data_IF_412813165125
#
_entry.id   IF_412813165125
#
_cell.length_a   1.000
_cell.length_b   1.000
_cell.length_c   1.000
_cell.angle_alpha   90.00
_cell.angle_beta   90.00
_cell.angle_gamma   90.00
#
_symmetry.space_group_name_H-M   'P 1'
#
loop_
_entity.id
_entity.type
_entity.pdbx_description
1 polymer ?
#
# COMPACT_ATOMS: atom_id res chain seq x y z
N UNK A 1 -16.60 3.44 18.30
CA UNK A 1 -15.34 2.56 18.53
C UNK A 1 -14.21 3.87 19.39
N UNK A 2 -13.40 3.06 20.51
CA UNK A 2 -12.57 4.05 20.62
C UNK A 2 -11.19 3.95 20.13
N UNK A 3 -10.77 4.61 20.06
CA UNK A 3 -9.09 4.50 19.47
C UNK A 3 -8.40 4.50 20.35
N UNK A 4 -8.09 5.29 21.51
CA UNK A 4 -6.82 5.26 23.25
C UNK A 4 -7.50 3.62 23.87
N UNK A 5 -7.17 2.82 23.18
CA UNK A 5 -7.01 1.37 23.88
C UNK A 5 -6.06 0.42 23.86
N UNK A 6 -5.80 -0.47 24.82
CA UNK A 6 -5.18 -1.59 24.93
C UNK A 6 -6.30 -2.59 23.71
N UNK A 7 -5.62 -3.12 23.37
CA UNK A 7 -5.81 -4.05 22.18
C UNK A 7 -5.31 -5.82 22.61
N UNK A 8 -5.65 -6.98 22.88
CA UNK A 8 -5.84 -8.23 22.21
C UNK A 8 -5.44 -8.62 20.77
N UNK A 9 -5.05 -9.27 20.61
CA UNK A 9 -4.46 -9.89 18.96
C UNK A 9 -5.61 -10.15 18.27
N UNK A 10 -6.58 -10.76 18.36
CA UNK A 10 -7.98 -10.97 17.92
C UNK A 10 -8.87 -9.44 17.78
N UNK A 11 -8.44 -8.52 18.85
CA UNK A 11 -9.37 -7.20 18.66
C UNK A 11 -8.26 -6.64 17.53
N UNK A 12 -7.04 -6.73 17.39
CA UNK A 12 -6.30 -5.60 16.03
C UNK A 12 -7.22 -6.01 14.98
N UNK A 13 -7.67 -7.47 14.84
CA UNK A 13 -7.81 -8.19 13.09
C UNK A 13 -9.35 -7.49 13.80
N UNK A 14 -9.92 -7.83 14.45
CA UNK A 14 -11.53 -7.39 14.53
C UNK A 14 -11.56 -5.94 14.39
N UNK A 15 -11.16 -5.14 15.04
CA UNK A 15 -11.24 -3.87 14.47
C UNK A 15 -11.13 -2.91 13.26
N UNK A 16 -10.11 -3.87 12.87
CA UNK A 16 -9.75 -3.21 11.42
C UNK A 16 -11.00 -3.24 10.20
N UNK A 17 -11.58 -4.87 10.41
CA UNK A 17 -12.58 -5.19 9.51
C UNK A 17 -14.20 -4.31 10.22
N UNK A 18 -14.00 -4.40 11.36
CA UNK A 18 -15.18 -3.36 12.11
C UNK A 18 -15.30 -1.87 11.58
N UNK A 19 -13.78 -1.01 11.68
CA UNK A 19 -13.74 0.02 10.67
C UNK A 19 -14.11 0.17 9.48
N UNK A 20 -13.76 -0.97 8.81
CA UNK A 20 -14.38 -1.19 6.88
C UNK A 20 -16.05 -0.85 7.47
N UNK A 21 -16.26 -1.84 8.20
CA UNK A 21 -17.92 -1.73 8.04
C UNK A 21 -18.59 -0.76 8.30
N UNK A 22 -17.73 0.16 9.63
CA UNK A 22 -18.36 1.40 10.10
C UNK A 22 -18.22 2.81 9.07
N UNK A 23 -17.06 2.49 8.51
CA UNK A 23 -16.62 3.90 7.37
C UNK A 23 -16.40 3.51 6.52
N UNK A 24 -16.27 2.31 6.23
CA UNK A 24 -15.85 1.67 4.65
C UNK A 24 -16.16 2.94 3.29
N UNK A 25 -17.52 2.65 3.46
CA UNK A 25 -18.10 3.48 2.00
C UNK A 25 -17.50 5.19 1.83
N UNK A 26 -17.56 5.62 3.09
CA UNK A 26 -17.13 7.19 3.09
C UNK A 26 -15.33 7.41 2.77
N UNK A 27 -14.48 6.34 3.71
CA UNK A 27 -13.15 5.80 3.52
C UNK A 27 -12.82 5.90 2.12
N UNK A 28 -13.73 4.52 1.06
CA UNK A 28 -13.14 4.33 -0.13
C UNK A 28 -13.45 5.55 -1.00
N UNK A 29 -14.70 5.87 -1.03
CA UNK A 29 -15.11 7.17 -2.02
C UNK A 29 -13.72 8.30 -1.62
N UNK A 30 -13.66 8.96 -0.65
CA UNK A 30 -12.76 10.00 -0.64
C UNK A 30 -10.93 9.42 -1.17
N UNK A 31 -10.95 8.02 -0.54
CA UNK A 31 -9.93 7.60 -1.03
C UNK A 31 -9.49 7.51 -2.63
N UNK A 32 -10.66 6.99 -3.30
CA UNK A 32 -10.70 7.27 -4.88
C UNK A 32 -10.46 8.89 -5.16
N UNK A 33 -11.20 9.21 -4.82
CA UNK A 33 -10.96 10.87 -5.39
C UNK A 33 -9.83 11.39 -5.35
N UNK A 34 -9.32 10.91 -3.96
CA UNK A 34 -7.83 11.66 -4.05
C UNK A 34 -6.39 10.94 -4.79
N UNK A 35 -7.09 9.14 -4.81
CA UNK A 35 -5.88 8.77 -5.60
C UNK A 35 -5.97 8.29 -6.76
N UNK A 36 -7.69 8.13 -7.34
CA UNK A 36 -7.78 7.64 -8.55
C UNK A 36 -7.40 8.36 -9.63
N UNK A 37 -7.26 9.91 -10.06
CA UNK A 37 -6.76 10.40 -10.91
C UNK A 37 -5.16 10.18 -10.88
N UNK A 38 -4.81 10.07 -9.80
CA UNK A 38 -3.18 9.48 -9.86
C UNK A 38 -2.91 8.18 -10.62
N UNK A 39 -4.28 7.43 -10.24
CA UNK A 39 -3.83 6.00 -10.58
C UNK A 39 -4.34 5.80 -12.04
N UNK A 40 -5.34 6.63 -12.40
CA UNK A 40 -5.70 6.92 -14.19
C UNK A 40 -4.36 7.56 -14.32
N UNK A 41 -3.59 8.70 -14.48
CA UNK A 41 -2.92 9.48 -15.04
C UNK A 41 -1.15 8.12 -15.39
N UNK A 42 -0.97 7.74 -14.13
CA UNK A 42 -0.16 6.26 -13.61
C UNK A 42 -0.38 5.10 -15.26
N UNK A 43 -1.60 4.48 -15.17
CA UNK A 43 -2.45 3.94 -16.63
C UNK A 43 -1.76 4.45 -17.93
N UNK A 44 -2.20 5.99 -17.82
CA UNK A 44 -2.54 6.22 -19.46
C UNK A 44 -0.77 6.15 -19.63
N UNK A 45 0.37 7.26 -19.33
CA UNK A 45 1.62 6.74 -18.81
C UNK A 45 2.22 5.79 -19.10
N UNK A 46 1.80 4.27 -18.45
CA UNK A 46 1.93 2.66 -18.62
C UNK A 46 1.50 2.60 -20.20
N UNK A 47 0.53 3.09 -20.80
CA UNK A 47 0.00 2.41 -21.74
C UNK A 47 1.04 3.22 -22.80
N UNK A 48 1.04 4.80 -23.13
CA UNK A 48 1.47 5.51 -23.81
C UNK A 48 2.85 5.77 -24.50
N UNK A 49 3.60 4.80 -22.74
CA UNK A 49 5.00 5.53 -23.04
C UNK A 49 5.74 3.63 -22.65
N UNK A 50 4.98 2.44 -22.49
CA UNK A 50 5.18 1.18 -22.91
C UNK A 50 4.34 0.17 -23.20
N UNK A 51 3.40 0.56 -23.74
CA UNK A 51 2.13 0.30 -24.75
C UNK A 51 2.66 -0.72 -25.81
N UNK A 52 3.88 -0.55 -26.23
CA UNK A 52 4.04 -1.57 -27.37
C UNK A 52 4.96 -2.48 -26.61
N UNK A 53 5.90 -2.25 -25.70
CA UNK A 53 6.48 -3.01 -24.99
C UNK A 53 5.35 -4.17 -24.52
N UNK A 54 4.29 -4.03 -24.06
CA UNK A 54 3.06 -4.78 -22.73
C UNK A 54 2.56 -5.58 -24.71
N UNK A 55 2.15 -4.93 -25.70
CA UNK A 55 1.62 -5.62 -26.88
C UNK A 55 2.47 -6.72 -27.08
N UNK A 56 3.39 -6.75 -27.64
CA UNK A 56 4.85 -7.37 -27.65
C UNK A 56 4.58 -8.27 -26.62
N UNK A 57 5.10 -8.20 -25.41
CA UNK A 57 5.04 -9.08 -24.18
C UNK A 57 3.82 -10.18 -24.29
N UNK A 58 2.22 -9.37 -24.65
CA UNK A 58 1.26 -10.17 -24.55
C UNK A 58 0.66 -10.53 -25.94
N UNK A 59 1.26 -10.27 -26.89
CA UNK A 59 1.09 -10.78 -28.68
C UNK A 59 1.90 -11.52 -28.68
N UNK A 60 2.43 -12.53 -28.57
CA UNK A 60 3.52 -13.92 -28.99
C UNK A 60 4.21 -13.25 -30.16
N UNK A 61 5.42 -13.48 -30.01
CA UNK A 61 6.34 -13.92 -31.06
C UNK A 61 5.60 -15.21 -32.05
N UNK A 62 4.64 -15.43 -32.46
CA UNK A 62 3.84 -16.05 -32.77
C UNK A 62 4.54 -17.00 -34.16
N UNK A 63 5.24 -15.66 -35.01
CA UNK A 63 6.12 -15.57 -36.27
C UNK A 63 7.63 -16.40 -35.93
N UNK A 64 8.14 -15.87 -34.83
CA UNK A 64 9.61 -16.30 -34.85
C UNK A 64 10.47 -15.39 -35.02
N UNK A 65 10.04 -13.72 -34.86
CA UNK A 65 10.99 -13.01 -35.10
C UNK A 65 11.72 -12.75 -34.05
N UNK A 66 12.61 -12.31 -34.31
CA UNK A 66 13.93 -11.43 -32.98
C UNK A 66 13.36 -10.28 -32.36
N UNK A 67 13.49 -10.50 -30.97
CA UNK A 67 13.44 -9.60 -29.98
C UNK A 67 13.55 -8.33 -30.74
N UNK A 68 12.09 -7.08 -30.86
CA UNK A 68 12.34 -6.13 -31.45
C UNK A 68 13.30 -5.25 -30.33
N UNK A 69 13.10 -5.21 -28.97
CA UNK A 69 13.15 -4.50 -28.04
C UNK A 69 14.44 -3.70 -27.94
N UNK A 70 15.43 -4.07 -28.36
CA UNK A 70 16.65 -3.38 -28.84
C UNK A 70 16.52 -2.00 -30.03
N UNK A 71 16.13 -2.66 -31.35
CA UNK A 71 15.82 -1.76 -32.07
C UNK A 71 14.32 -0.63 -31.84
N UNK A 72 13.45 -0.74 -30.98
CA UNK A 72 12.58 0.11 -30.54
C UNK A 72 12.93 0.50 -29.20
N UNK A 73 13.99 0.22 -28.06
CA UNK A 73 14.90 1.61 -27.66
C UNK A 73 15.46 2.03 -28.29
N UNK A 74 16.15 1.54 -29.25
CA UNK A 74 17.14 2.35 -29.87
C UNK A 74 16.71 3.72 -30.69
N UNK A 75 15.08 3.52 -31.43
CA UNK A 75 14.19 4.44 -32.12
C UNK A 75 13.43 5.34 -30.63
N UNK A 76 13.59 4.41 -29.60
CA UNK A 76 12.18 5.62 -28.75
C UNK A 76 13.35 6.12 -27.23
N UNK A 77 14.69 6.13 -27.66
CA UNK A 77 15.48 6.31 -26.37
C UNK A 77 14.94 7.31 -25.21
N UNK A 78 14.85 8.43 -26.26
CA UNK A 78 14.00 9.90 -25.80
C UNK A 78 13.02 9.46 -24.77
N UNK A 79 11.78 9.08 -25.87
CA UNK A 79 10.51 8.96 -25.42
C UNK A 79 10.57 8.20 -23.73
N UNK A 80 10.99 7.16 -23.96
CA UNK A 80 11.54 6.08 -22.73
C UNK A 80 11.79 6.97 -21.73
N UNK A 81 12.87 7.27 -21.67
CA UNK A 81 13.81 8.55 -20.50
C UNK A 81 12.51 9.66 -20.15
N UNK A 82 11.90 9.76 -20.78
CA UNK A 82 10.71 10.76 -20.34
C UNK A 82 9.64 10.54 -19.78
N UNK A 83 9.44 9.15 -20.15
CA UNK A 83 8.03 8.21 -19.53
C UNK A 83 8.65 8.15 -18.57
N UNK A 84 9.25 7.35 -18.08
CA UNK A 84 10.35 6.51 -17.12
C UNK A 84 10.26 8.05 -15.81
N UNK A 85 10.56 8.95 -16.53
CA UNK A 85 11.26 10.15 -15.42
C UNK A 85 9.29 10.43 -14.64
N UNK A 86 8.25 10.77 -15.73
CA UNK A 86 6.81 11.03 -15.36
C UNK A 86 6.27 9.71 -14.32
N UNK A 87 6.75 8.57 -14.92
CA UNK A 87 6.42 7.38 -14.16
C UNK A 87 6.71 7.11 -12.83
N UNK A 88 8.14 7.40 -12.56
CA UNK A 88 8.84 8.04 -11.40
C UNK A 88 7.73 8.94 -10.11
N UNK A 89 7.63 10.51 -11.04
CA UNK A 89 7.14 11.02 -10.15
C UNK A 89 5.77 11.12 -10.06
N UNK A 90 5.21 10.29 -10.64
CA UNK A 90 3.70 9.80 -9.96
C UNK A 90 3.68 8.55 -8.91
N UNK A 91 5.00 7.95 -9.39
CA UNK A 91 4.61 6.99 -8.61
C UNK A 91 4.73 7.53 -7.12
N UNK A 92 5.98 8.59 -6.96
CA UNK A 92 6.06 8.70 -5.68
C UNK A 92 4.85 10.06 -5.16
N UNK A 93 4.33 10.27 -5.98
CA UNK A 93 2.96 11.31 -5.96
C UNK A 93 2.15 9.98 -5.17
N UNK A 94 1.86 9.05 -5.58
CA UNK A 94 0.70 8.18 -5.42
C UNK A 94 0.95 7.57 -4.01
N UNK A 95 2.49 6.92 -3.69
CA UNK A 95 3.24 6.69 -2.37
C UNK A 95 2.55 7.40 -1.43
N UNK A 96 3.08 8.72 -1.72
CA UNK A 96 2.38 10.13 -0.85
C UNK A 96 1.28 10.20 -0.42
N UNK A 97 0.38 10.02 -1.22
CA UNK A 97 -0.83 10.10 -1.14
C UNK A 97 -2.20 8.72 -0.66
N UNK A 98 -1.53 7.58 -1.01
CA UNK A 98 -1.95 6.36 -0.72
C UNK A 98 -1.79 5.83 0.16
N UNK A 99 -0.18 5.89 1.31
CA UNK A 99 0.11 5.25 2.44
C UNK A 99 0.13 6.53 3.55
N UNK A 100 -0.27 7.81 3.06
CA UNK A 100 -0.58 8.77 4.21
C UNK A 100 -1.98 8.76 4.46
N UNK A 101 -3.01 8.45 3.58
CA UNK A 101 -4.63 8.85 3.75
C UNK A 101 -4.97 8.18 4.69
N UNK A 102 -4.82 6.56 4.88
CA UNK A 102 -5.54 6.10 6.33
C UNK A 102 -5.40 6.84 7.65
N UNK A 103 -3.97 7.13 7.68
CA UNK A 103 -3.85 8.13 8.68
C UNK A 103 -4.08 9.31 8.67
N UNK A 104 -4.38 10.12 7.97
CA UNK A 104 -4.72 11.20 8.30
C UNK A 104 -6.53 10.98 8.28
N UNK A 105 -6.84 9.91 7.63
CA UNK A 105 -8.75 9.63 8.05
C UNK A 105 -8.59 8.74 9.55
N UNK A 106 -7.69 8.39 9.90
CA UNK A 106 -7.42 8.17 11.62
C UNK A 106 -8.07 9.02 12.71
N UNK A 107 -6.83 9.46 11.93
CA UNK A 107 -6.64 11.32 13.10
C UNK A 107 -7.64 11.45 12.45
N UNK A 108 -8.18 12.15 11.97
CA UNK A 108 -9.63 13.07 11.97
C UNK A 108 -10.67 12.73 12.68
N UNK A 109 -11.18 11.08 12.19
CA UNK A 109 -11.54 10.36 13.30
C UNK A 109 -11.74 9.99 14.61
N UNK A 110 -10.37 10.11 15.37
CA UNK A 110 -9.98 10.21 16.07
C UNK A 110 -10.34 11.21 17.15
N UNK A 111 -9.86 12.23 16.65
CA UNK A 111 -9.84 13.67 17.05
C UNK A 111 -11.82 14.28 17.03
N UNK A 112 -12.47 14.13 16.18
CA UNK A 112 -13.64 14.26 15.80
C UNK A 112 -14.57 13.57 15.94
N UNK A 113 -14.66 12.34 16.03
CA UNK A 113 -15.58 11.34 16.13
C UNK A 113 -16.43 11.20 14.71
N UNK A 114 -16.75 11.78 14.20
CA UNK A 114 -17.37 11.95 12.62
C UNK A 114 -17.27 10.78 11.44
N UNK A 115 -18.69 10.56 11.35
CA UNK A 115 -18.38 9.44 10.26
C UNK A 115 -18.47 9.98 9.07
N UNK A 116 -18.32 11.12 8.85
CA UNK A 116 -18.59 11.59 7.48
C UNK A 116 -17.32 12.52 7.24
N UNK A 117 -15.92 11.74 7.00
CA UNK A 117 -15.08 13.14 6.87
C UNK A 117 -14.55 13.65 5.48
N UNK A 118 -14.86 14.86 5.04
CA UNK A 118 -14.64 15.52 3.63
C UNK A 118 -13.46 15.10 3.00
N UNK A 119 -13.66 15.38 1.64
CA UNK A 119 -12.33 15.37 0.92
C UNK A 119 -11.44 16.48 1.32
N UNK A 120 -11.95 17.56 1.40
CA UNK A 120 -11.40 18.88 2.04
C UNK A 120 -10.18 18.59 2.90
N UNK A 121 -11.35 18.28 3.88
CA UNK A 121 -10.09 17.91 5.38
C UNK A 121 -9.25 17.38 5.33
N UNK A 122 -8.70 15.92 4.25
CA UNK A 122 -8.24 14.81 4.38
C UNK A 122 -6.81 15.82 3.75
N UNK A 123 -7.47 16.67 2.68
CA UNK A 123 -6.60 17.20 1.48
C UNK A 123 -5.93 18.29 2.59
N UNK A 124 -6.60 19.34 3.15
CA UNK A 124 -5.64 20.01 4.25
C UNK A 124 -4.77 19.29 5.22
N UNK A 125 -4.83 18.39 5.67
CA UNK A 125 -3.88 17.42 6.28
C UNK A 125 -2.58 17.33 5.53
N UNK A 126 -2.88 17.07 4.45
CA UNK A 126 -2.09 16.69 2.98
C UNK A 126 -1.05 18.42 2.95
N UNK A 127 -1.38 19.25 2.70
CA UNK A 127 -1.00 20.45 2.30
C UNK A 127 -0.07 20.69 4.01
N UNK A 128 -0.85 20.61 4.92
CA UNK A 128 -0.30 21.54 6.35
C UNK A 128 0.95 20.28 6.63
N UNK A 129 0.99 19.03 6.04
CA UNK A 129 1.95 18.18 6.15
C UNK A 129 3.11 17.64 5.35
N UNK A 130 3.03 18.29 4.21
CA UNK A 130 3.42 18.08 2.81
C UNK A 130 5.19 17.88 2.48
N UNK A 131 5.57 18.75 3.50
CA UNK A 131 6.82 19.19 3.82
C UNK A 131 7.42 17.55 4.37
N UNK A 132 6.75 17.24 5.61
CA UNK A 132 7.27 16.24 6.43
C UNK A 132 6.80 14.69 5.82
N UNK A 133 5.61 14.66 4.89
CA UNK A 133 5.51 13.46 4.11
C UNK A 133 6.46 12.96 3.35
N UNK A 134 7.14 14.30 2.42
CA UNK A 134 7.88 14.16 1.10
C UNK A 134 9.36 13.35 2.29
N UNK A 135 9.54 14.03 3.26
CA UNK A 135 11.48 14.15 3.85
C UNK A 135 10.82 13.06 4.54
N UNK A 136 9.79 12.30 5.24
CA UNK A 136 9.35 10.76 5.39
C UNK A 136 9.43 9.40 3.92
N UNK A 137 8.92 9.92 3.23
CA UNK A 137 9.10 9.19 2.20
C UNK A 137 10.49 9.02 1.17
N UNK A 138 11.29 9.98 1.20
CA UNK A 138 12.41 9.86 1.20
C UNK A 138 13.37 9.21 2.25
N UNK A 139 13.21 9.60 3.02
CA UNK A 139 13.96 9.00 4.20
C UNK A 139 14.01 7.53 4.36
N UNK A 140 12.14 6.97 4.34
CA UNK A 140 12.58 5.57 4.16
C UNK A 140 12.83 5.18 2.98
N UNK A 141 12.98 5.71 1.53
CA UNK A 141 13.76 5.22 0.26
C UNK A 141 14.78 5.18 0.56
N UNK A 142 16.11 5.93 1.07
CA UNK A 142 17.01 6.09 1.43
C UNK A 142 17.70 4.98 2.67
N UNK A 143 16.85 4.89 3.43
CA UNK A 143 17.27 4.70 4.94
C UNK A 143 16.61 3.09 5.08
N UNK A 144 15.28 2.81 5.33
CA UNK A 144 14.53 1.76 5.93
C UNK A 144 14.91 0.70 5.02
N UNK A 145 14.39 1.37 3.17
CA UNK A 145 14.68 0.20 2.04
C UNK A 145 16.03 -0.83 2.18
N UNK A 146 17.66 0.08 2.38
CA UNK A 146 19.03 -0.77 2.27
C UNK A 146 19.07 -1.60 3.44
N UNK A 147 18.58 -0.82 4.56
CA UNK A 147 18.52 -1.81 5.76
C UNK A 147 17.80 -3.58 5.49
N UNK A 148 16.35 -3.06 4.77
CA UNK A 148 15.42 -4.61 4.67
C UNK A 148 15.95 -4.67 3.76
N UNK A 149 16.47 -4.65 3.00
CA UNK A 149 17.58 -5.02 1.71
C UNK A 149 18.45 -6.11 1.65
N UNK A 150 19.54 -5.51 2.90
CA UNK A 150 20.40 -5.88 3.61
C UNK A 150 19.92 -7.71 4.65
N UNK A 151 19.22 -7.01 5.32
CA UNK A 151 18.29 -7.98 6.43
C UNK A 151 17.70 -9.07 5.23
N UNK A 152 16.89 -8.65 4.49
CA UNK A 152 16.48 -9.72 3.38
C UNK A 152 17.53 -10.93 2.84
N UNK A 153 18.97 -10.23 2.39
CA UNK A 153 19.84 -11.08 1.61
C UNK A 153 20.79 -11.95 2.85
N UNK A 154 20.57 -11.50 3.98
CA UNK A 154 20.61 -11.85 5.18
C UNK A 154 19.88 -12.99 5.47
N UNK A 155 18.87 -12.70 5.46
CA UNK A 155 17.89 -13.99 5.89
C UNK A 155 18.23 -14.88 4.99
N UNK A 156 18.17 -14.97 3.24
CA UNK A 156 17.83 -15.57 2.15
C UNK A 156 19.60 -16.66 2.57
N UNK A 157 20.41 -15.81 2.99
CA UNK A 157 21.89 -16.66 3.24
C UNK A 157 21.52 -17.62 4.19
N UNK A 158 20.62 -17.48 5.76
CA UNK A 158 20.68 -18.07 6.64
C UNK A 158 19.56 -19.50 6.21
N UNK A 159 18.90 -19.36 5.01
CA UNK A 159 17.91 -20.49 4.31
C UNK A 159 18.50 -21.85 4.47
N UNK A 160 20.09 -21.82 4.33
CA UNK A 160 20.94 -23.07 4.39
C UNK A 160 20.83 -23.75 5.58
N UNK A 161 20.59 -23.32 6.69
CA UNK A 161 20.61 -23.54 8.26
C UNK A 161 18.81 -23.31 8.48
N UNK A 162 18.11 -23.80 7.52
CA UNK A 162 16.81 -23.23 7.72
C UNK A 162 15.56 -22.37 8.92
N UNK A 163 16.87 -21.62 9.66
CA UNK A 163 16.91 -20.67 10.31
C UNK A 163 16.27 -19.17 9.04
N UNK A 164 16.64 -19.43 8.22
CA UNK A 164 16.35 -17.99 7.67
C UNK A 164 14.86 -18.21 6.89
N UNK A 165 14.62 -19.43 6.66
CA UNK A 165 13.06 -19.36 6.19
C UNK A 165 12.42 -18.44 7.54
N UNK A 166 11.81 -18.50 8.19
CA UNK A 166 11.68 -18.22 9.83
C UNK A 166 11.72 -16.30 9.79
N UNK A 167 12.96 -16.32 9.40
CA UNK A 167 13.62 -15.15 9.22
C UNK A 167 12.71 -13.88 8.22
N UNK A 168 12.56 -14.46 6.87
CA UNK A 168 12.31 -14.31 5.66
C UNK A 168 10.47 -14.06 6.22
N UNK A 169 9.88 -15.19 6.92
CA UNK A 169 8.59 -14.84 7.30
C UNK A 169 7.96 -13.37 8.09
N UNK A 170 9.23 -13.31 8.89
CA UNK A 170 8.75 -12.16 9.51
C UNK A 170 9.32 -10.96 9.18
N UNK A 171 10.32 -11.03 8.51
CA UNK A 171 10.51 -9.33 7.90
C UNK A 171 9.35 -9.16 7.33
N UNK A 172 8.85 -9.28 6.22
CA UNK A 172 8.03 -8.66 5.83
C UNK A 172 7.03 -7.56 6.90
N UNK A 173 6.16 -8.76 7.96
CA UNK A 173 5.15 -7.55 8.82
C UNK A 173 6.33 -6.81 9.69
N UNK A 174 7.30 -7.15 10.08
CA UNK A 174 8.02 -6.38 10.83
C UNK A 174 8.28 -4.92 10.20
N UNK A 175 9.02 -4.90 9.30
CA UNK A 175 9.06 -3.82 8.31
C UNK A 175 8.10 -3.01 8.18
N UNK A 176 6.52 -3.50 7.82
CA UNK A 176 5.46 -3.15 7.36
C UNK A 176 5.36 -2.32 8.67
N UNK A 177 4.98 -2.71 10.13
CA UNK A 177 4.77 -2.35 11.34
C UNK A 177 5.82 -1.04 11.24
N UNK A 178 7.28 -1.39 11.65
CA UNK A 178 8.20 -0.03 11.30
C UNK A 178 7.70 1.41 10.56
N UNK A 179 7.62 1.14 9.60
CA UNK A 179 7.25 2.24 8.61
C UNK A 179 6.09 2.68 8.79
N UNK A 180 4.70 2.13 9.18
CA UNK A 180 3.60 2.66 9.34
C UNK A 180 3.98 3.12 10.98
N UNK A 181 4.26 2.71 11.75
CA UNK A 181 4.44 3.06 12.92
C UNK A 181 5.19 4.56 13.29
N UNK A 182 6.44 4.23 12.35
CA UNK A 182 6.62 5.48 11.68
C UNK A 182 6.36 6.99 11.46
N UNK A 183 5.47 6.85 10.32
CA UNK A 183 3.93 7.13 9.46
C UNK A 183 3.55 8.09 10.55
N UNK A 184 2.65 7.03 11.82
CA UNK A 184 1.53 7.54 12.73
C UNK A 184 2.31 8.27 13.65
N UNK A 185 3.60 8.13 14.25
CA UNK A 185 4.20 9.18 14.79
C UNK A 185 4.32 10.64 14.39
N UNK A 186 5.07 10.46 13.00
CA UNK A 186 5.46 11.64 12.59
C UNK A 186 4.26 12.68 12.18
N UNK A 187 2.56 12.10 12.08
CA UNK A 187 1.47 12.37 11.62
C UNK A 187 0.69 12.82 12.89
N UNK A 188 0.33 12.31 13.91
CA UNK A 188 0.19 12.12 15.15
C UNK A 188 0.61 12.59 15.78
N UNK A 189 1.73 12.13 16.30
CA UNK A 189 2.61 12.22 17.46
C UNK A 189 3.43 13.67 17.19
N UNK A 190 3.56 14.03 15.75
CA UNK A 190 4.46 15.42 15.23
C UNK A 190 6.05 15.55 15.50
N UNK A 191 6.72 14.04 15.41
CA UNK A 191 7.68 13.93 15.82
C UNK A 191 8.70 14.20 14.45
N UNK A 192 9.80 14.06 14.30
CA UNK A 192 10.80 14.22 13.03
C UNK A 192 10.83 12.54 12.53
N UNK A 193 10.86 12.67 11.37
CA UNK A 193 11.09 11.05 10.88
C UNK A 193 12.18 10.26 11.51
N UNK A 194 13.83 10.73 11.96
CA UNK A 194 14.52 9.98 12.99
C UNK A 194 14.21 9.63 14.54
N UNK A 195 13.42 10.87 14.98
CA UNK A 195 13.14 10.47 16.16
C UNK A 195 11.57 9.06 15.96
N UNK A 196 10.39 9.62 15.32
CA UNK A 196 9.53 8.36 14.96
C UNK A 196 10.32 7.18 14.48
N UNK A 197 11.25 7.08 13.78
CA UNK A 197 11.75 5.30 13.11
C UNK A 197 12.21 5.07 14.33
N UNK A 198 13.02 5.96 15.31
CA UNK A 198 13.52 4.89 16.67
C UNK A 198 12.13 4.92 17.07
N UNK A 199 10.92 5.55 17.54
CA UNK A 199 10.29 4.97 18.74
C UNK A 199 9.57 3.72 17.91
N UNK A 200 8.94 4.11 16.43
CA UNK A 200 8.75 2.84 16.11
C UNK A 200 9.64 1.22 15.98
N UNK A 201 11.14 1.91 16.16
CA UNK A 201 11.93 0.00 16.47
C UNK A 201 11.68 0.45 17.60
N UNK A 202 11.40 0.99 18.45
CA UNK A 202 10.86 0.39 20.38
C UNK A 202 10.03 -0.28 20.31
N UNK A 203 8.70 0.63 19.35
CA UNK A 203 7.52 -0.06 19.35
C UNK A 203 7.44 -1.69 18.95
N UNK A 204 7.94 -1.46 18.17
CA UNK A 204 7.81 -3.08 17.55
C UNK A 204 8.50 -4.04 18.24
N UNK A 205 9.89 -4.22 18.46
CA UNK A 205 10.57 -4.63 19.22
C UNK A 205 10.54 -4.82 21.07
N UNK A 206 9.39 -3.96 21.19
CA UNK A 206 8.87 -4.35 22.57
C UNK A 206 8.32 -5.60 23.11
N UNK A 207 7.94 -5.81 23.99
CA UNK A 207 7.34 -7.48 25.07
C UNK A 207 5.98 -7.67 24.10
N UNK A 208 5.62 -6.79 23.19
CA UNK A 208 4.52 -6.99 22.43
C UNK A 208 4.65 -7.40 21.01
N UNK A 209 6.34 -7.25 20.76
CA UNK A 209 6.65 -7.87 19.21
C UNK A 209 5.56 -9.15 19.16
N UNK A 210 5.40 -10.25 19.26
CA UNK A 210 4.88 -10.96 18.42
C UNK A 210 3.18 -10.82 18.64
N UNK A 211 2.67 -10.00 19.35
CA UNK A 211 1.17 -9.63 18.92
C UNK A 211 1.16 -8.53 17.61
N UNK A 212 2.18 -7.84 17.72
CA UNK A 212 2.06 -6.80 16.55
C UNK A 212 2.59 -7.45 15.06
N UNK A 213 3.51 -8.50 15.08
CA UNK A 213 4.27 -9.24 13.79
C UNK A 213 3.38 -9.80 13.61
N UNK A 214 2.75 -10.85 14.31
CA UNK A 214 1.72 -11.74 14.28
C UNK A 214 0.29 -11.11 13.98
N UNK A 215 -0.25 -10.28 14.15
CA UNK A 215 -1.70 -8.97 13.88
C UNK A 215 -1.34 -9.10 11.98
N UNK A 216 0.04 -8.15 11.76
CA UNK A 216 0.55 -8.23 10.61
C UNK A 216 0.44 -9.28 10.02
N UNK A 217 1.30 -10.18 9.79
CA UNK A 217 0.79 -11.01 9.28
C UNK A 217 -0.30 -12.00 8.92
N UNK A 218 -1.34 -12.28 9.93
CA UNK A 218 -2.61 -12.56 9.31
C UNK A 218 -3.42 -11.49 8.61
N UNK A 219 -3.23 -10.20 8.74
CA UNK A 219 -4.55 -9.50 7.98
C UNK A 219 -3.37 -9.30 6.41
N UNK A 220 -2.11 -9.87 6.39
CA UNK A 220 -1.20 -9.56 5.21
C UNK A 220 -1.91 -10.68 4.61
N UNK A 221 -1.86 -11.71 4.93
CA UNK A 221 -2.38 -13.08 4.29
C UNK A 221 -3.93 -12.58 4.14
N UNK A 222 -4.52 -12.27 4.70
CA UNK A 222 -6.51 -12.49 4.16
C UNK A 222 -6.06 -11.17 2.93
N UNK A 223 -5.31 -9.87 3.15
CA UNK A 223 -5.03 -9.18 1.96
C UNK A 223 -4.73 -9.83 0.53
N UNK A 224 -3.55 -10.71 1.31
CA UNK A 224 -3.20 -11.40 -0.46
C UNK A 224 -4.30 -12.72 -0.72
N UNK A 225 -4.73 -13.10 -0.15
CA UNK A 225 -6.17 -13.94 -0.39
C UNK A 225 -7.01 -13.09 -1.21
N UNK A 226 -7.21 -12.10 -0.78
CA UNK A 226 -8.57 -11.34 -1.27
C UNK A 226 -7.67 -10.49 -2.70
N UNK A 227 -6.82 -10.19 -2.98
CA UNK A 227 -6.18 -9.87 -4.26
C UNK A 227 -6.08 -10.48 -4.93
N UNK A 228 -5.60 -11.68 -4.68
CA UNK A 228 -5.76 -13.45 -5.40
C UNK A 228 -6.95 -13.57 -6.20
N UNK A 229 -8.46 -13.01 -5.72
CA UNK A 229 -9.27 -13.64 -6.42
C UNK A 229 -9.78 -12.34 -7.55
N UNK A 230 -8.91 -10.81 -6.90
CA UNK A 230 -9.52 -10.23 -7.78
C UNK A 230 -8.38 -10.60 -9.64
N UNK A 231 -6.97 -10.64 -9.12
CA UNK A 231 -6.53 -10.80 -10.19
C UNK A 231 -6.04 -12.44 -10.59
N UNK A 232 -7.31 -13.35 -10.45
CA UNK A 232 -7.17 -14.95 -10.44
C UNK A 232 -8.35 -14.43 -12.46
N UNK A 233 -9.47 -13.31 -11.99
CA UNK A 233 -10.37 -13.39 -13.24
C UNK A 233 -9.28 -12.81 -14.10
N UNK A 234 -8.63 -12.14 -14.58
CA UNK A 234 -8.06 -11.18 -15.58
C UNK A 234 -7.05 -12.72 -16.25
N UNK A 235 -6.34 -13.25 -15.24
CA UNK A 235 -5.56 -14.52 -15.83
C UNK A 235 -6.43 -15.30 -15.97
N UNK A 236 -7.08 -15.69 -16.05
CA UNK A 236 -8.32 -16.99 -16.18
C UNK A 236 -8.47 -16.62 -17.66
N UNK A 237 -9.34 -15.48 -18.03
CA UNK A 237 -9.43 -14.18 -19.41
C UNK A 237 -8.53 -14.81 -20.17
N UNK A 238 -7.16 -13.97 -19.72
CA UNK A 238 -6.30 -14.55 -20.74
C UNK A 238 -5.71 -15.82 -21.12
N UNK A 239 -5.84 -16.42 -19.84
CA UNK A 239 -5.51 -17.98 -20.24
C UNK A 239 -6.73 -18.51 -21.17
N UNK A 240 -7.43 -18.41 -21.15
CA UNK A 240 -9.01 -19.06 -22.35
C UNK A 240 -9.04 -18.25 -23.85
N UNK A 241 -8.06 -16.68 -23.60
CA UNK A 241 -8.17 -16.14 -25.56
C UNK A 241 -6.70 -17.00 -26.06
N UNK A 242 -6.36 -17.82 -25.11
CA UNK A 242 -4.68 -18.48 -25.72
C UNK A 242 -5.14 -19.78 -26.50
N UNK A 243 -6.61 -20.43 -26.04
CA UNK A 243 -6.99 -21.80 -26.08
C UNK A 243 -7.86 -21.07 -27.35
N UNK A 244 -8.96 -20.51 -27.51
CA UNK A 244 -9.34 -19.93 -28.32
C UNK A 244 -8.62 -19.23 -30.02
N UNK A 245 -7.91 -18.83 -30.13
CA UNK A 245 -6.99 -17.99 -31.24
C UNK A 245 -6.05 -19.52 -32.01
N UNK A 246 -6.28 -20.71 -30.62
CA UNK A 246 -5.33 -21.56 -32.03
C UNK A 246 -6.34 -22.23 -32.77
N UNK A 247 -7.90 -22.06 -32.85
CA UNK A 247 -8.51 -22.37 -33.87
C UNK A 247 -9.00 -21.93 -35.25
N UNK A 248 -7.94 -21.07 -35.37
CA UNK A 248 -7.83 -19.97 -36.34
C UNK A 248 -8.91 -19.34 -36.76
N UNK A 249 -9.12 -18.63 -35.96
CA UNK A 249 -10.15 -17.20 -35.95
C UNK A 249 -8.76 -16.43 -35.36
N UNK A 250 -8.36 -15.50 -36.80
CA UNK A 250 -7.67 -14.03 -36.52
C UNK A 250 -8.75 -12.69 -36.92
N UNK A 251 -9.70 -13.16 -35.78
CA UNK A 251 -10.08 -11.99 -35.59
C UNK A 251 -10.65 -11.31 -33.83
N UNK A 252 -9.66 -10.15 -33.84
CA UNK A 252 -9.59 -9.00 -32.89
C UNK A 252 -8.88 -9.05 -31.40
N UNK A 253 -7.26 -9.86 -31.60
CA UNK A 253 -6.78 -9.82 -30.62
C UNK A 253 -6.40 -8.56 -30.07
N UNK A 254 -6.88 -6.80 -30.30
CA UNK A 254 -6.55 -6.19 -29.92
C UNK A 254 -7.73 -5.71 -29.18
N UNK A 255 -9.03 -6.53 -29.29
CA UNK A 255 -9.91 -6.11 -28.03
C UNK A 255 -9.80 -7.00 -26.99
N UNK A 256 -9.76 -7.93 -27.28
CA UNK A 256 -8.97 -9.01 -25.78
C UNK A 256 -7.93 -8.25 -25.05
N UNK A 257 -7.02 -8.24 -26.06
CA UNK A 257 -5.78 -7.38 -25.18
C UNK A 257 -6.45 -6.23 -24.45
N UNK A 258 -7.11 -4.70 -24.78
CA UNK A 258 -7.75 -3.92 -24.48
C UNK A 258 -8.64 -4.62 -22.75
N UNK A 259 -9.66 -5.25 -23.51
CA UNK A 259 -10.22 -6.13 -22.21
C UNK A 259 -9.69 -6.76 -20.97
N UNK A 260 -8.05 -7.49 -21.20
CA UNK A 260 -7.33 -7.71 -20.43
C UNK A 260 -6.90 -6.84 -19.30
N UNK A 261 -6.22 -5.58 -20.60
CA UNK A 261 -5.74 -5.00 -19.55
C UNK A 261 -6.73 -3.51 -18.47
N UNK A 262 -7.91 -3.51 -19.31
CA UNK A 262 -9.03 -2.78 -18.56
C UNK A 262 -9.37 -3.76 -16.95
N UNK A 263 -9.46 -4.76 -17.18
CA UNK A 263 -9.35 -5.97 -15.91
C UNK A 263 -8.50 -6.00 -14.83
N UNK A 264 -7.25 -6.35 -15.52
CA UNK A 264 -6.07 -5.79 -14.76
C UNK A 264 -6.12 -4.56 -14.24
N UNK A 265 -6.45 -3.50 -14.87
CA UNK A 265 -6.55 -2.25 -13.89
C UNK A 265 -7.34 -2.05 -12.82
N UNK A 266 -8.66 -2.98 -13.19
CA UNK A 266 -9.45 -3.22 -11.96
C UNK A 266 -9.15 -3.92 -10.72
N UNK A 267 -8.41 -4.77 -11.21
CA UNK A 267 -7.99 -5.55 -9.99
C UNK A 267 -7.00 -5.06 -9.22
N UNK A 268 -5.83 -3.86 -10.19
CA UNK A 268 -4.70 -3.24 -8.98
C UNK A 268 -5.29 -2.43 -8.51
N UNK A 269 -6.97 -1.48 -8.72
CA UNK A 269 -7.70 -0.64 -8.29
C UNK A 269 -8.12 -1.54 -6.45
N UNK A 270 -8.48 -2.32 -6.99
CA UNK A 270 -9.26 -3.68 -5.85
C UNK A 270 -7.67 -3.84 -4.92
N UNK A 271 -7.23 -4.31 -5.51
CA UNK A 271 -5.93 -4.40 -4.53
C UNK A 271 -5.34 -3.17 -3.67
N UNK A 272 -5.36 -1.86 -4.19
CA UNK A 272 -4.93 -1.00 -3.08
C UNK A 272 -5.92 -0.64 -2.50
N UNK A 273 -7.78 -1.08 -2.68
CA UNK A 273 -8.10 -0.52 -1.97
C UNK A 273 -8.18 -1.98 -0.27
N UNK A 274 -7.99 -2.90 -0.96
CA UNK A 274 -8.14 -4.04 0.19
C UNK A 274 -6.43 -4.00 1.02
N UNK A 275 -5.47 -3.01 0.19
CA UNK A 275 -4.25 -3.02 0.97
C UNK A 275 -4.12 -1.74 2.30
N UNK A 276 -5.44 -1.15 1.88
CA UNK A 276 -5.57 -0.22 3.16
C UNK A 276 -5.80 -0.59 4.85
N UNK A 277 -6.22 -2.14 4.70
CA UNK A 277 -7.06 -2.77 5.93
C UNK A 277 -5.34 -2.95 6.58
N UNK A 278 -4.38 -2.71 6.13
CA UNK A 278 -2.72 -3.32 6.49
C UNK A 278 -3.07 -1.74 7.30
N UNK A 279 -2.71 -0.70 6.78
CA UNK A 279 -2.84 0.38 7.31
C UNK A 279 -3.67 1.02 8.82
N UNK A 280 -5.28 0.33 8.61
CA UNK A 280 -5.72 0.53 9.35
C UNK A 280 -5.85 -0.32 10.59
N UNK A 281 -5.20 -1.62 10.27
CA UNK A 281 -4.67 -1.88 11.45
C UNK A 281 -3.29 -1.76 11.72
N UNK A 282 -2.00 -0.97 11.46
CA UNK A 282 -1.10 0.13 11.94
C UNK A 282 -1.71 0.87 13.01
N UNK A 283 -2.49 1.41 12.59
CA UNK A 283 -3.26 2.84 13.83
C UNK A 283 -3.80 1.67 14.79
N UNK A 284 -4.27 0.71 14.92
CA UNK A 284 -4.66 0.32 16.12
C UNK A 284 -3.26 -0.24 16.81
N UNK A 285 -2.45 -0.91 16.36
CA UNK A 285 -1.34 -1.04 16.96
C UNK A 285 -0.57 -0.26 17.37
N UNK A 286 -0.41 1.02 16.49
CA UNK A 286 -0.23 2.30 17.36
C UNK A 286 -0.45 2.98 18.40
N UNK A 287 -1.86 3.07 18.72
CA UNK A 287 -2.32 2.99 19.60
C UNK A 287 -2.56 2.47 20.61
N UNK A 288 -2.33 1.13 20.40
CA UNK A 288 -2.03 0.54 21.59
C UNK A 288 -1.13 0.99 22.55
N UNK A 289 0.08 1.35 21.47
CA UNK A 289 1.38 0.85 21.86
C UNK A 289 1.87 2.48 22.88
N UNK A 290 0.91 3.27 22.83
CA UNK A 290 0.75 4.67 22.97
C UNK A 290 0.06 4.58 24.80
N UNK A 291 0.69 4.25 25.57
CA UNK A 291 0.23 4.33 27.02
C UNK A 291 0.09 6.20 27.58
N UNK A 292 0.87 6.62 26.86
CA UNK A 292 0.87 8.24 27.43
C UNK A 292 -0.48 8.98 26.78
N UNK A 293 -0.65 8.78 25.28
CA UNK A 293 -2.08 8.85 24.56
C UNK A 293 -3.11 8.54 25.38
N UNK A 294 -2.87 7.14 26.15
CA UNK A 294 -4.16 6.87 27.05
C UNK A 294 -4.54 7.48 27.76
N UNK A 295 -3.51 7.75 29.00
CA UNK A 295 -3.71 8.80 29.62
C UNK A 295 -4.79 10.25 29.26
N UNK A 296 -4.34 10.87 28.70
CA UNK A 296 -4.55 12.25 27.85
C UNK A 296 -5.96 12.35 27.82
N UNK A 297 -6.59 11.14 26.92
CA UNK A 297 -7.78 10.88 26.41
C UNK A 297 -8.99 10.42 27.88
N UNK A 298 -8.01 9.88 28.85
CA UNK A 298 -8.85 9.21 30.00
C UNK A 298 -8.79 10.63 30.98
N UNK A 299 -7.76 11.75 30.85
CA UNK A 299 -8.89 12.96 31.58
C UNK A 299 -9.23 14.04 30.82
N UNK A 300 -9.34 13.91 29.22
CA UNK A 300 -10.71 14.49 29.05
C UNK A 300 -11.97 14.18 28.98
N UNK A 301 -11.84 12.87 28.97
CA UNK A 301 -13.02 11.89 29.03
C UNK A 301 -13.71 12.07 30.80
N UNK A 302 -13.01 12.11 31.89
CA UNK A 302 -13.49 12.74 33.35
C UNK A 302 -13.69 14.27 33.30
N UNK A 303 -13.02 15.03 32.57
CA UNK A 303 -13.59 16.53 32.73
C UNK A 303 -14.51 17.05 31.77
N UNK A 304 -15.22 15.99 30.42
CA UNK A 304 -16.50 15.83 30.11
C UNK A 304 -17.38 15.43 30.77
N UNK A 305 -17.42 14.68 31.58
CA UNK A 305 -18.12 14.03 32.43
C UNK A 305 -18.26 14.73 33.89
N UNK A 306 -17.68 16.07 34.43
CA UNK A 306 -17.42 16.69 35.01
C UNK A 306 -18.41 18.18 35.20
N UNK A 307 -18.76 18.07 33.60
CA UNK A 307 -19.69 19.04 33.40
C UNK A 307 -21.27 18.78 33.23
#
# INVERSE_FOLDING_TARGET
>A
MEFYKKRDFGQIIGDTFTFFKEYGRNFILNYLTINGGIILLLLITVVLGYGEIISQLFGGNISGETYYFQQYYNDNQMMLIFTSIILFLLLLLLMLFTFSFPVFYIKIVSETGNKKVTTSEIIDHFKGNFKRLLLFYLGTIFIVTPIFFAATLLSAFLIIIMIGLFLFIMLIPVMLNIVNFSLFDTLIGGNSYFKALITAFKMQFSRRFWKYMGATLVIYLIIYVISMLFTLIPILIFGFSIFTVAGGAQDDSTVMVILILVMYFISIIFSFIVFNAFYISAGWMYFDSREDLQGEASISEIDQMGL
#
